data_IF_420899017068
#
_entry.id   IF_420899017068
#
_cell.length_a   1.000
_cell.length_b   1.000
_cell.length_c   1.000
_cell.angle_alpha   90.00
_cell.angle_beta   90.00
_cell.angle_gamma   90.00
#
_symmetry.space_group_name_H-M   'P 1'
#
loop_
_entity.id
_entity.type
_entity.pdbx_description
1 polymer ?
#
# COMPACT_ATOMS: atom_id res chain seq x y z
N UNK A 1 -5.24 4.71 4.12
CA UNK A 1 -3.49 5.07 3.98
C UNK A 1 -3.25 3.13 4.80
N UNK A 2 -2.20 3.42 3.73
CA UNK A 2 -1.40 1.83 4.55
C UNK A 2 -0.21 2.59 5.74
N UNK A 3 -0.26 1.76 6.40
CA UNK A 3 0.72 2.45 7.69
C UNK A 3 1.27 0.96 8.27
N UNK A 4 2.72 0.56 7.96
CA UNK A 4 3.38 -0.35 8.94
C UNK A 4 3.47 0.29 10.31
N UNK A 5 2.11 -1.07 10.64
CA UNK A 5 2.09 -0.78 12.27
C UNK A 5 2.68 -1.80 13.00
N UNK A 6 3.52 -3.06 12.31
CA UNK A 6 4.73 -4.08 13.09
C UNK A 6 5.50 -4.61 12.61
N UNK A 7 6.36 -5.16 12.79
CA UNK A 7 7.85 -5.81 12.29
C UNK A 7 7.70 -7.08 12.75
N UNK A 8 7.75 -8.53 11.47
CA UNK A 8 8.14 -9.59 12.75
C UNK A 8 9.28 -10.08 12.73
N UNK A 9 10.64 -8.90 12.23
CA UNK A 9 11.63 -9.29 12.60
C UNK A 9 12.40 -8.17 13.66
N UNK A 10 11.45 -6.94 13.96
CA UNK A 10 12.23 -5.99 15.03
C UNK A 10 12.72 -4.78 13.93
N UNK A 11 12.74 -5.11 12.72
CA UNK A 11 13.49 -4.62 11.84
C UNK A 11 12.91 -2.83 11.49
N UNK A 12 13.61 -1.79 11.32
CA UNK A 12 12.53 -1.00 10.76
C UNK A 12 13.16 -0.06 9.49
N UNK A 13 12.01 0.08 8.91
CA UNK A 13 11.87 0.39 7.56
C UNK A 13 12.17 1.35 7.21
N UNK A 14 13.86 1.37 6.59
CA UNK A 14 14.40 2.37 6.13
C UNK A 14 13.68 3.34 4.96
N UNK A 15 13.79 4.74 5.23
CA UNK A 15 13.57 5.75 4.54
C UNK A 15 14.49 5.64 3.23
N UNK A 16 14.19 5.74 1.92
CA UNK A 16 14.73 5.75 0.26
C UNK A 16 14.08 7.37 0.06
N UNK A 17 14.88 8.27 -1.05
CA UNK A 17 14.70 9.12 -1.67
C UNK A 17 14.34 9.16 -3.32
N UNK A 18 13.66 8.74 -3.59
CA UNK A 18 13.49 8.26 -5.11
C UNK A 18 12.98 9.66 -5.98
N UNK A 19 13.38 9.58 -7.24
CA UNK A 19 12.40 10.20 -8.57
C UNK A 19 11.16 10.30 -8.47
N UNK A 20 9.89 11.49 -8.64
CA UNK A 20 8.26 10.72 -8.69
C UNK A 20 8.09 11.38 -9.95
N UNK A 21 7.04 10.86 -10.89
CA UNK A 21 6.64 11.47 -11.51
C UNK A 21 5.82 12.86 -11.17
N UNK A 22 5.71 13.83 -12.20
CA UNK A 22 4.56 15.14 -12.31
C UNK A 22 3.60 14.69 -10.75
N UNK A 23 2.83 14.51 -9.93
CA UNK A 23 1.83 13.99 -9.16
C UNK A 23 1.44 14.38 -7.93
N UNK A 24 0.08 14.49 -7.29
CA UNK A 24 0.37 14.49 -6.21
C UNK A 24 0.33 13.23 -5.67
N UNK A 25 0.56 12.79 -4.44
CA UNK A 25 0.95 11.75 -3.90
C UNK A 25 1.17 11.84 -2.18
N UNK A 26 0.12 11.04 -1.54
CA UNK A 26 -0.04 11.53 0.23
C UNK A 26 0.84 10.01 0.97
N UNK A 27 1.20 10.47 2.16
CA UNK A 27 0.99 9.18 2.83
C UNK A 27 0.60 8.48 3.10
N UNK A 28 1.29 7.01 3.24
CA UNK A 28 0.39 5.73 3.19
C UNK A 28 -0.19 5.25 1.79
N UNK A 29 0.54 6.09 0.67
CA UNK A 29 0.29 5.43 -0.69
C UNK A 29 0.71 4.74 -1.36
N UNK A 30 0.64 3.51 -2.03
CA UNK A 30 1.12 2.35 -2.68
C UNK A 30 1.62 2.87 -3.97
N UNK A 31 2.74 2.68 -4.07
CA UNK A 31 3.86 3.54 -5.47
C UNK A 31 4.20 2.03 -6.04
N UNK A 32 4.07 2.55 -7.78
CA UNK A 32 4.56 1.51 -8.50
C UNK A 32 6.33 2.05 -9.49
N UNK A 33 6.77 1.74 -10.06
CA UNK A 33 7.76 2.56 -10.84
C UNK A 33 7.14 2.09 -12.40
N UNK A 34 7.11 3.73 -13.37
CA UNK A 34 7.05 3.52 -14.47
C UNK A 34 8.22 4.42 -15.23
N UNK A 35 8.54 3.81 -15.94
CA UNK A 35 9.87 4.78 -16.54
C UNK A 35 11.02 4.68 -15.49
N UNK A 36 11.29 4.07 -14.88
CA UNK A 36 12.36 4.26 -13.77
C UNK A 36 11.73 5.26 -13.00
N UNK A 37 10.83 5.91 -12.63
CA UNK A 37 9.92 7.01 -11.53
C UNK A 37 9.38 6.55 -10.96
N UNK A 38 8.91 7.15 -9.78
CA UNK A 38 7.87 6.62 -8.58
C UNK A 38 6.54 7.34 -9.27
N UNK A 39 5.16 6.54 -9.46
CA UNK A 39 4.16 6.53 -9.85
C UNK A 39 2.66 6.15 -9.31
N UNK A 40 1.69 6.48 -9.28
CA UNK A 40 0.56 5.97 -8.29
C UNK A 40 0.57 4.92 -9.20
N UNK A 41 -0.47 4.07 -8.81
CA UNK A 41 -1.07 2.38 -9.38
C UNK A 41 -2.15 3.35 -10.32
N UNK A 42 -1.58 2.21 -11.76
CA UNK A 42 -3.19 2.38 -12.81
C UNK A 42 -4.25 1.68 -13.00
N UNK A 43 -4.39 0.75 -12.05
CA UNK A 43 -5.01 0.30 -11.55
C UNK A 43 -5.24 -0.54 -10.46
N UNK A 44 -6.04 -1.11 -10.07
CA UNK A 44 -6.24 -2.46 -8.87
C UNK A 44 -5.46 -3.13 -8.86
N UNK A 45 -3.94 -3.36 -7.52
CA UNK A 45 -3.11 -4.15 -8.24
C UNK A 45 -3.01 -5.70 -7.59
N UNK A 46 -2.59 -6.80 -8.32
CA UNK A 46 -2.95 -8.12 -7.96
C UNK A 46 -1.30 -8.64 -7.34
N UNK A 47 -0.40 -7.26 -7.73
CA UNK A 47 1.46 -7.64 -6.94
C UNK A 47 1.63 -6.93 -6.25
N UNK A 48 2.49 -7.58 -5.26
CA UNK A 48 3.19 -6.38 -4.25
C UNK A 48 3.51 -5.18 -4.70
N UNK A 49 3.07 -3.96 -4.82
CA UNK A 49 3.75 -2.54 -5.13
C UNK A 49 4.96 -2.18 -4.53
N UNK A 50 5.83 -2.06 -5.01
CA UNK A 50 7.61 -2.22 -4.54
C UNK A 50 7.62 -0.95 -3.17
N UNK A 51 6.90 0.30 -3.48
CA UNK A 51 7.03 1.39 -2.28
C UNK A 51 5.85 2.16 -1.92
N UNK A 52 6.06 2.38 -0.49
CA UNK A 52 4.84 3.19 0.59
C UNK A 52 5.54 4.71 0.32
N UNK A 53 4.57 5.51 0.02
CA UNK A 53 4.79 7.05 -0.01
C UNK A 53 4.95 7.19 1.76
N UNK A 54 5.69 8.02 2.12
CA UNK A 54 6.02 8.68 3.24
C UNK A 54 5.98 10.04 3.57
N UNK A 55 5.14 10.47 2.75
CA UNK A 55 4.73 12.55 2.99
C UNK A 55 3.48 12.67 1.64
N UNK A 56 3.08 13.60 2.11
CA UNK A 56 1.67 13.98 1.75
C UNK A 56 2.78 15.18 0.50
N UNK A 57 2.60 15.06 -0.55
CA UNK A 57 3.54 16.17 -1.49
C UNK A 57 3.00 15.92 -2.76
N UNK A 58 2.76 17.53 -3.81
CA UNK A 58 2.77 17.33 -5.29
C UNK A 58 4.06 17.92 -5.56
N UNK A 59 4.48 16.64 -6.66
CA UNK A 59 6.18 16.34 -7.01
C UNK A 59 5.45 17.15 -8.82
N UNK A 60 7.16 17.87 -8.81
CA UNK A 60 7.17 18.02 -10.10
C UNK A 60 8.13 16.87 -10.44
N UNK A 61 7.81 16.63 -11.98
CA UNK A 61 8.84 15.67 -12.95
C UNK A 61 10.32 15.48 -12.13
N UNK A 62 10.45 13.94 -12.36
CA UNK A 62 11.86 13.86 -11.11
C UNK A 62 12.42 14.38 -9.72
N UNK A 63 11.16 14.70 -9.00
CA UNK A 63 11.76 15.25 -7.81
C UNK A 63 11.55 14.13 -7.07
N UNK A 64 12.50 14.29 -6.03
CA UNK A 64 12.69 13.06 -4.81
C UNK A 64 11.68 13.63 -3.95
N UNK A 65 10.66 12.72 -3.73
CA UNK A 65 10.56 12.25 -2.33
C UNK A 65 10.88 11.04 -1.63
N UNK A 66 10.37 10.92 -0.19
CA UNK A 66 10.53 10.12 0.26
C UNK A 66 9.38 8.97 0.69
N UNK A 67 10.10 7.24 0.28
CA UNK A 67 9.49 6.14 0.39
C UNK A 67 10.54 5.39 1.26
N UNK A 68 9.58 4.00 1.69
CA UNK A 68 9.96 2.80 1.97
C UNK A 68 9.67 1.78 0.76
N UNK A 69 10.76 1.19 0.88
CA UNK A 69 10.08 -0.18 -0.07
C UNK A 69 9.10 -1.49 1.11
N UNK A 70 8.43 -2.21 0.44
CA UNK A 70 7.16 -2.49 0.85
C UNK A 70 7.88 -4.05 0.90
N UNK A 71 7.92 -4.63 2.43
CA UNK A 71 8.26 -5.93 2.92
C UNK A 71 7.01 -6.87 3.44
N UNK A 72 7.27 -7.91 2.91
CA UNK A 72 6.16 -8.96 3.40
C UNK A 72 6.33 -9.48 4.96
N UNK A 73 7.45 -8.80 5.81
CA UNK A 73 8.04 -9.31 7.21
C UNK A 73 7.12 -8.13 8.21
N UNK A 74 6.93 -7.29 7.41
CA UNK A 74 5.87 -6.24 8.35
C UNK A 74 4.09 -6.29 7.66
N UNK A 75 3.10 -5.46 8.75
CA UNK A 75 1.51 -5.77 9.27
C UNK A 75 1.71 -4.70 9.05
N UNK A 76 0.68 -4.28 7.80
CA UNK A 76 0.02 -3.31 7.28
C UNK A 76 -1.22 -2.76 7.98
N UNK A 77 -1.46 -2.10 8.30
CA UNK A 77 -3.22 -1.35 8.52
C UNK A 77 -3.64 -0.49 7.70
N UNK A 78 -5.12 -0.66 6.82
CA UNK A 78 -5.36 0.32 6.21
C UNK A 78 -6.98 -0.14 5.95
N UNK A 79 -7.87 0.30 5.26
CA UNK A 79 -9.27 0.49 5.48
C UNK A 79 -9.51 -0.26 3.98
N UNK A 80 -11.00 -0.93 4.06
CA UNK A 80 -11.62 -1.59 2.22
C UNK A 80 -12.22 -0.62 1.75
N UNK A 81 -12.43 -0.53 0.16
CA UNK A 81 -12.47 0.59 -0.56
C UNK A 81 -14.12 0.33 -0.75
N UNK A 82 -14.31 -0.93 -0.74
CA UNK A 82 -16.08 -1.20 -0.55
C UNK A 82 -16.20 -2.41 -0.04
N UNK A 83 -17.58 -2.71 -0.35
CA UNK A 83 -17.96 -4.04 0.93
C UNK A 83 -16.94 -5.22 -0.03
N UNK A 84 -16.49 -5.81 1.30
CA UNK A 84 -15.47 -7.09 0.69
C UNK A 84 -15.73 -8.51 1.27
N UNK A 85 -17.06 -8.67 0.95
CA UNK A 85 -17.64 -10.09 1.43
C UNK A 85 -17.29 -10.86 2.40
N UNK A 86 -16.15 -11.85 1.99
CA UNK A 86 -15.47 -12.35 1.62
C UNK A 86 -13.74 -11.88 2.91
N UNK A 87 -13.81 -10.85 2.94
CA UNK A 87 -12.86 -9.96 3.75
C UNK A 87 -12.46 -11.36 5.46
N UNK A 88 -12.11 -11.90 5.45
CA UNK A 88 -11.60 -12.70 6.87
C UNK A 88 -10.12 -13.25 6.94
N UNK A 89 -9.75 -13.04 7.91
CA UNK A 89 -7.58 -13.62 8.08
C UNK A 89 -7.86 -14.93 7.01
N UNK A 90 -6.35 -14.81 6.18
CA UNK A 90 -5.77 -15.73 5.28
C UNK A 90 -6.72 -15.19 3.95
N UNK A 91 -7.49 -14.26 3.68
CA UNK A 91 -8.24 -14.51 2.41
C UNK A 91 -6.82 -13.14 1.91
N UNK A 92 -6.96 -13.48 0.81
CA UNK A 92 -5.88 -12.86 -0.23
C UNK A 92 -7.19 -10.97 -1.09
N UNK A 93 -6.60 -10.16 -1.21
CA UNK A 93 -7.27 -8.83 -1.31
C UNK A 93 -5.91 -8.21 -2.37
N UNK A 94 -7.17 -7.30 -3.28
CA UNK A 94 -5.85 -6.14 -4.00
C UNK A 94 -5.40 -4.97 -3.28
N UNK A 95 -4.95 -4.46 -3.68
CA UNK A 95 -4.29 -2.76 -3.71
C UNK A 95 -4.91 -1.98 -4.45
N UNK A 96 -6.21 -1.23 -3.81
CA UNK A 96 -6.78 -0.76 -4.87
C UNK A 96 -6.31 0.68 -5.99
N UNK A 97 -6.66 1.15 -6.68
CA UNK A 97 -6.35 1.90 -7.82
C UNK A 97 -5.68 3.24 -6.81
N UNK A 98 -6.15 3.26 -6.41
CA UNK A 98 -6.11 4.82 -5.10
C UNK A 98 -4.44 4.70 -4.63
N UNK A 99 -4.19 3.27 -3.97
CA UNK A 99 -2.46 3.13 -3.21
C UNK A 99 -2.74 3.07 -2.04
N UNK A 100 -3.65 3.44 -1.59
CA UNK A 100 -4.39 3.69 -0.34
C UNK A 100 -5.77 2.91 0.67
N UNK A 101 -6.09 2.17 -0.08
CA UNK A 101 -7.36 0.84 -0.03
C UNK A 101 -6.75 -0.06 -0.05
N UNK A 102 -7.36 -1.02 0.06
CA UNK A 102 -7.48 -2.42 -0.26
C UNK A 102 -9.07 -2.60 -1.17
N UNK A 103 -9.07 -3.13 -1.74
CA UNK A 103 -10.17 -4.04 -2.83
C UNK A 103 -10.28 -5.41 -2.78
N UNK A 104 -11.88 -6.13 -3.35
CA UNK A 104 -11.72 -6.90 -3.36
C UNK A 104 -11.24 -7.74 -4.43
N UNK A 105 -10.69 -9.12 -4.32
CA UNK A 105 -9.86 -9.98 -5.54
C UNK A 105 -8.59 -10.61 -5.29
N UNK A 106 -8.32 -11.55 -5.96
CA UNK A 106 -6.54 -12.09 -5.89
C UNK A 106 -5.94 -11.52 -6.31
N UNK A 107 -5.36 -11.27 -4.64
CA UNK A 107 -4.12 -10.56 -4.74
C UNK A 107 -2.89 -10.79 -3.80
N UNK A 108 -1.66 -10.17 -3.84
CA UNK A 108 -0.79 -10.05 -2.64
C UNK A 108 -1.14 -10.21 -1.61
N UNK A 109 -2.03 -9.14 -0.92
CA UNK A 109 -1.97 -8.87 0.37
C UNK A 109 -3.24 -9.83 0.97
N UNK A 110 -2.65 -10.84 1.73
CA UNK A 110 -3.16 -11.86 2.96
C UNK A 110 -3.74 -10.64 4.19
N UNK A 111 -5.11 -10.94 4.16
CA UNK A 111 -5.94 -9.78 5.67
C UNK A 111 -5.03 -11.11 6.93
N UNK A 112 -4.87 -10.06 8.03
CA UNK A 112 -4.46 -11.01 9.00
C UNK A 112 -5.31 -10.43 10.45
N UNK A 113 -5.83 -9.50 9.84
CA UNK A 113 -7.29 -8.95 11.32
C UNK A 113 -8.06 -8.34 10.39
N UNK A 114 -9.39 -8.35 10.87
CA UNK A 114 -10.54 -7.65 9.92
C UNK A 114 -11.65 -7.10 10.68
N UNK A 115 -11.79 -6.43 10.97
CA UNK A 115 -12.83 -5.56 12.01
C UNK A 115 -14.59 -5.82 11.49
N UNK A 116 -14.35 -5.20 10.57
CA UNK A 116 -15.55 -5.65 9.13
C UNK A 116 -15.31 -5.71 7.48
N UNK A 117 -16.44 -5.47 7.05
CA UNK A 117 -16.42 -5.96 5.40
C UNK A 117 -16.72 -4.85 4.95
N UNK A 118 -17.41 -4.13 5.12
CA UNK A 118 -17.80 -2.80 4.46
C UNK A 118 -16.87 -1.54 4.46
N UNK A 119 -17.52 -0.48 3.59
CA UNK A 119 -16.16 0.16 2.74
C UNK A 119 -16.14 1.24 4.39
N UNK A 120 -14.08 1.12 4.42
CA UNK A 120 -14.37 1.90 5.62
C UNK A 120 -13.53 1.57 6.54
N UNK A 121 -14.32 -0.05 6.71
CA UNK A 121 -13.28 -0.30 8.20
C UNK A 121 -11.64 -1.40 7.93
N UNK A 122 -11.35 -1.48 9.06
CA UNK A 122 -9.87 -1.38 9.42
C UNK A 122 -9.73 -2.73 8.83
N UNK A 123 -8.77 -3.16 8.21
CA UNK A 123 -8.12 -4.57 7.99
C UNK A 123 -6.14 -4.62 8.29
N UNK A 124 -5.96 -5.47 8.96
CA UNK A 124 -4.71 -5.53 8.86
C UNK A 124 -3.91 -6.68 8.06
N UNK A 125 -2.84 -6.97 6.94
CA UNK A 125 -2.74 -7.79 6.71
C UNK A 125 -0.99 -7.64 5.99
N UNK A 126 -0.57 -8.37 5.47
CA UNK A 126 0.88 -8.37 5.21
C UNK A 126 1.20 -8.87 3.66
N UNK A 127 1.94 -8.61 2.82
CA UNK A 127 2.17 -8.89 1.70
C UNK A 127 3.07 -10.41 1.39
N UNK A 128 2.35 -11.26 0.70
CA UNK A 128 2.91 -12.58 0.51
C UNK A 128 3.35 -12.94 -1.00
#
# INVERSE_FOLDING_TARGET
MFVPVKSNTGAMLPWEYLGAAADTYQAGQMLTVTGGKLTKLSAASTTTPPYLCMADVTAADGQVIPVTRVEGTFLYETTLSALTAEAKPGAKVQVAEDGLTVSQGAGNFELVDVEGTQKGDTVRGRFV
#
